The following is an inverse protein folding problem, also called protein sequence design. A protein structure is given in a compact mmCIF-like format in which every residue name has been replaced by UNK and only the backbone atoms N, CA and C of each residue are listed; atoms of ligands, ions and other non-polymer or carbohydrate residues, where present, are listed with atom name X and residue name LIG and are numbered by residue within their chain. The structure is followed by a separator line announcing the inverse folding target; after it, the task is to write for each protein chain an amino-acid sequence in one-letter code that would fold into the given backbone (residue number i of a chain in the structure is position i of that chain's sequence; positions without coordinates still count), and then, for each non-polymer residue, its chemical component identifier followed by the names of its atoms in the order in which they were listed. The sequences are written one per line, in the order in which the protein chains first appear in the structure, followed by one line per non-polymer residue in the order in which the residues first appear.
data_IF_760679252778
#
_entry.id   IF_760679252778
#
_cell.length_a   1.000
_cell.length_b   1.000
_cell.length_c   1.000
_cell.angle_alpha   90.00
_cell.angle_beta   90.00
_cell.angle_gamma   90.00
#
_symmetry.space_group_name_H-M   'P 1'
#
loop_
_entity.id
_entity.type
_entity.pdbx_description
1 polymer ?
#
# COMPACT_ATOMS: atom_id res chain seq x y z
N UNK A 1 75.55 -86.95 -73.20
CA UNK A 1 74.47 -87.60 -72.49
C UNK A 1 73.48 -87.41 -72.88
N UNK A 2 72.55 -88.34 -73.52
CA UNK A 2 71.24 -88.42 -73.81
C UNK A 2 70.23 -88.32 -73.12
N UNK A 3 69.70 -86.76 -74.25
CA UNK A 3 68.43 -86.11 -74.06
C UNK A 3 67.50 -87.03 -73.84
N UNK A 4 66.72 -87.98 -72.89
CA UNK A 4 65.92 -89.08 -73.24
C UNK A 4 64.27 -88.22 -73.37
N UNK A 5 64.19 -88.37 -74.55
CA UNK A 5 62.40 -87.68 -75.02
C UNK A 5 61.55 -88.84 -73.87
N UNK A 6 60.80 -88.20 -73.03
CA UNK A 6 60.04 -89.07 -72.03
C UNK A 6 58.90 -88.72 -73.17
N UNK A 7 58.76 -89.97 -73.83
CA UNK A 7 57.20 -90.25 -74.37
C UNK A 7 55.87 -89.94 -73.59
N UNK A 8 55.44 -88.74 -72.82
CA UNK A 8 54.33 -88.48 -72.30
C UNK A 8 53.06 -88.67 -73.23
N UNK A 9 52.92 -90.18 -73.01
CA UNK A 9 51.61 -90.78 -73.36
C UNK A 9 50.17 -90.59 -72.63
N UNK A 10 49.86 -89.31 -72.71
CA UNK A 10 48.32 -88.96 -72.26
C UNK A 10 47.52 -90.81 -71.81
N UNK A 11 47.25 -91.18 -70.32
CA UNK A 11 46.90 -92.05 -70.15
C UNK A 11 45.40 -91.86 -70.02
N UNK A 12 44.38 -93.11 -70.33
CA UNK A 12 42.84 -93.02 -70.46
C UNK A 12 42.47 -92.37 -68.87
N UNK A 13 43.09 -92.56 -67.94
CA UNK A 13 42.95 -92.05 -66.56
C UNK A 13 43.20 -90.60 -66.21
N UNK A 14 44.31 -89.99 -66.79
CA UNK A 14 44.75 -88.28 -66.78
C UNK A 14 42.93 -88.04 -67.84
N UNK A 15 43.08 -88.59 -68.34
CA UNK A 15 42.22 -87.61 -69.64
C UNK A 15 40.18 -87.90 -68.88
N UNK A 16 40.46 -88.84 -67.80
CA UNK A 16 39.05 -88.94 -67.10
C UNK A 16 39.07 -87.83 -65.93
N UNK A 17 40.12 -87.77 -65.12
CA UNK A 17 40.41 -87.13 -63.91
C UNK A 17 40.19 -85.43 -64.72
N UNK A 18 40.97 -85.34 -66.03
CA UNK A 18 40.25 -83.81 -66.27
C UNK A 18 39.24 -83.47 -66.60
N UNK A 19 38.06 -84.57 -67.07
CA UNK A 19 36.78 -84.05 -67.91
C UNK A 19 35.97 -83.97 -66.58
N UNK A 20 36.18 -85.11 -64.86
CA UNK A 20 36.01 -84.44 -64.14
C UNK A 20 36.32 -82.87 -63.40
N UNK A 21 37.46 -83.17 -63.84
CA UNK A 21 37.65 -81.46 -63.69
C UNK A 21 36.96 -80.20 -64.08
N UNK A 22 36.71 -80.44 -65.45
CA UNK A 22 35.58 -79.47 -66.21
C UNK A 22 34.44 -79.83 -65.77
N UNK A 23 33.52 -80.73 -64.66
CA UNK A 23 32.41 -80.48 -64.22
C UNK A 23 31.46 -81.51 -64.88
N UNK A 24 31.93 -82.58 -66.02
CA UNK A 24 31.75 -83.79 -65.93
C UNK A 24 31.41 -84.78 -65.50
N UNK A 25 29.88 -85.03 -65.55
CA UNK A 25 28.89 -86.30 -64.50
C UNK A 25 30.13 -87.38 -64.53
N UNK A 26 30.25 -87.90 -63.36
CA UNK A 26 31.73 -89.16 -62.84
C UNK A 26 31.13 -90.11 -64.42
N UNK A 27 29.68 -90.73 -64.55
CA UNK A 27 29.57 -91.83 -65.54
C UNK A 27 30.09 -91.26 -67.30
N UNK A 28 29.70 -90.09 -67.19
CA UNK A 28 29.92 -89.50 -68.68
C UNK A 28 31.89 -89.78 -68.61
N UNK A 29 32.11 -88.66 -68.02
CA UNK A 29 33.18 -88.87 -67.89
C UNK A 29 34.14 -89.87 -68.05
N UNK A 30 33.69 -90.87 -67.51
CA UNK A 30 34.57 -92.54 -67.77
C UNK A 30 34.34 -92.96 -68.67
N UNK A 31 33.34 -92.91 -69.70
CA UNK A 31 32.64 -93.51 -70.72
C UNK A 31 33.54 -92.77 -71.80
N UNK A 32 33.71 -91.04 -71.79
CA UNK A 32 34.22 -90.66 -72.87
C UNK A 32 35.95 -90.55 -72.83
N UNK A 33 35.98 -90.60 -71.81
CA UNK A 33 37.59 -90.56 -71.48
C UNK A 33 38.22 -91.86 -72.06
N UNK A 34 37.64 -92.96 -71.83
CA UNK A 34 37.74 -94.40 -72.78
C UNK A 34 37.81 -94.11 -73.95
N UNK A 35 36.66 -93.84 -74.97
CA UNK A 35 36.58 -93.46 -76.38
C UNK A 35 37.10 -92.58 -76.76
N UNK A 36 37.79 -91.52 -75.99
CA UNK A 36 38.26 -90.71 -76.58
C UNK A 36 40.15 -91.28 -77.00
N UNK A 37 40.44 -91.66 -75.62
CA UNK A 37 41.87 -92.72 -75.24
C UNK A 37 42.26 -93.72 -76.44
N UNK A 38 40.93 -94.09 -76.80
CA UNK A 38 40.57 -95.16 -77.70
C UNK A 38 40.81 -95.06 -79.43
N UNK A 39 40.55 -93.58 -79.38
CA UNK A 39 40.00 -92.46 -80.83
C UNK A 39 38.89 -92.87 -81.57
N UNK A 40 37.69 -93.90 -80.41
CA UNK A 40 36.42 -94.46 -80.60
C UNK A 40 35.36 -93.37 -80.58
N UNK A 41 35.75 -91.90 -80.07
CA UNK A 41 34.77 -90.82 -79.69
C UNK A 41 34.01 -90.02 -81.29
N UNK A 42 32.94 -90.39 -81.15
CA UNK A 42 31.88 -89.87 -82.30
C UNK A 42 31.11 -88.52 -82.49
N UNK A 43 31.16 -88.18 -83.29
CA UNK A 43 30.10 -86.92 -83.43
C UNK A 43 28.92 -86.96 -82.38
N UNK A 44 28.33 -87.99 -82.43
CA UNK A 44 27.02 -88.60 -81.75
C UNK A 44 27.40 -88.34 -80.19
N UNK A 45 28.40 -88.24 -79.78
CA UNK A 45 28.72 -88.25 -78.41
C UNK A 45 29.07 -86.95 -77.97
N UNK A 46 29.60 -86.20 -78.95
CA UNK A 46 29.90 -84.78 -78.65
C UNK A 46 28.42 -83.74 -78.65
N UNK A 47 27.26 -84.19 -79.69
CA UNK A 47 26.14 -83.46 -80.31
C UNK A 47 25.19 -84.18 -78.63
N UNK A 48 25.46 -84.74 -77.94
CA UNK A 48 24.45 -85.38 -77.06
C UNK A 48 25.45 -84.57 -75.89
N UNK A 49 26.60 -84.41 -75.60
CA UNK A 49 27.24 -83.54 -74.41
C UNK A 49 26.64 -82.18 -74.93
N UNK A 50 27.40 -81.55 -75.94
CA UNK A 50 26.29 -80.84 -76.49
C UNK A 50 24.82 -80.35 -75.89
N UNK A 51 24.01 -80.78 -76.55
CA UNK A 51 22.51 -80.93 -76.05
C UNK A 51 22.17 -81.28 -74.68
N UNK A 52 23.09 -82.15 -73.85
CA UNK A 52 22.68 -82.14 -72.19
C UNK A 52 23.31 -80.71 -71.75
N UNK A 53 24.53 -80.26 -71.81
CA UNK A 53 24.73 -78.89 -71.57
C UNK A 53 24.06 -77.56 -71.91
N UNK A 54 23.39 -77.57 -73.10
CA UNK A 54 22.33 -76.90 -73.83
C UNK A 54 20.83 -76.92 -72.72
N UNK A 55 20.32 -77.98 -72.34
CA UNK A 55 19.20 -78.11 -71.39
C UNK A 55 19.57 -77.42 -70.03
N UNK A 56 21.09 -78.17 -69.74
CA UNK A 56 21.41 -77.36 -67.78
C UNK A 56 21.43 -75.57 -68.20
N UNK A 57 21.86 -75.72 -69.09
CA UNK A 57 22.22 -74.30 -69.31
C UNK A 57 20.46 -73.55 -69.18
N UNK A 58 19.72 -73.67 -70.25
CA UNK A 58 18.32 -73.25 -70.63
C UNK A 58 17.74 -73.17 -68.98
N UNK A 59 17.64 -74.53 -68.18
CA UNK A 59 17.09 -74.73 -66.81
C UNK A 59 17.45 -74.33 -66.14
N UNK A 60 19.10 -73.32 -65.96
CA UNK A 60 19.67 -72.71 -65.34
C UNK A 60 18.94 -70.89 -65.56
N UNK A 61 19.25 -70.47 -66.91
CA UNK A 61 18.55 -69.31 -67.07
C UNK A 61 17.10 -69.22 -66.59
N UNK A 62 16.30 -70.56 -66.59
CA UNK A 62 14.95 -70.23 -66.27
C UNK A 62 14.84 -70.05 -64.44
N UNK A 63 15.87 -70.57 -64.26
CA UNK A 63 15.41 -70.15 -62.40
C UNK A 63 16.26 -68.95 -62.68
N UNK A 64 17.50 -68.10 -62.99
CA UNK A 64 18.01 -66.78 -62.58
C UNK A 64 16.24 -66.17 -63.11
N UNK A 65 15.65 -66.19 -64.11
CA UNK A 65 14.58 -65.62 -64.92
C UNK A 65 13.67 -65.25 -63.74
N UNK A 66 13.15 -66.38 -63.09
CA UNK A 66 11.97 -66.94 -61.88
C UNK A 66 13.03 -66.19 -60.62
N UNK A 67 13.78 -66.18 -60.51
CA UNK A 67 14.47 -65.33 -59.28
C UNK A 67 14.03 -64.02 -59.35
N UNK A 68 14.72 -63.43 -60.49
CA UNK A 68 14.74 -61.95 -60.84
C UNK A 68 13.23 -61.59 -60.68
N UNK A 69 12.38 -62.18 -61.89
CA UNK A 69 10.96 -62.03 -61.48
C UNK A 69 10.58 -61.76 -60.27
N UNK A 70 10.56 -62.86 -59.09
CA UNK A 70 10.56 -62.95 -57.67
C UNK A 70 10.50 -61.53 -57.08
N UNK A 71 11.90 -61.23 -57.09
CA UNK A 71 12.65 -60.66 -56.56
C UNK A 71 12.12 -59.12 -56.90
N UNK A 72 11.54 -58.43 -58.67
CA UNK A 72 11.02 -57.48 -58.73
C UNK A 72 9.64 -57.24 -58.37
N UNK A 73 8.89 -58.31 -58.24
CA UNK A 73 7.26 -58.32 -57.63
C UNK A 73 7.79 -58.02 -56.05
N UNK A 74 8.30 -58.89 -55.42
CA UNK A 74 9.01 -58.38 -53.95
C UNK A 74 9.36 -57.00 -53.77
N UNK A 75 10.13 -56.28 -54.77
CA UNK A 75 10.65 -55.18 -54.46
C UNK A 75 9.26 -53.61 -54.80
N UNK A 76 8.98 -54.70 -56.03
CA UNK A 76 7.31 -53.63 -56.47
C UNK A 76 6.19 -53.50 -54.96
N UNK A 77 6.06 -54.67 -54.28
CA UNK A 77 5.18 -55.08 -53.19
C UNK A 77 5.88 -53.91 -51.93
N UNK A 78 7.05 -53.55 -51.35
CA UNK A 78 7.78 -53.14 -50.86
C UNK A 78 7.68 -51.52 -50.66
N UNK A 79 8.11 -50.90 -52.05
CA UNK A 79 7.72 -49.88 -52.82
C UNK A 79 5.86 -49.12 -52.28
N UNK A 80 4.98 -50.13 -52.87
CA UNK A 80 4.16 -49.87 -52.60
C UNK A 80 3.49 -49.60 -50.87
N UNK A 81 4.05 -50.70 -50.11
CA UNK A 81 3.74 -50.38 -49.13
C UNK A 81 4.48 -49.33 -48.12
N UNK A 82 5.43 -49.24 -48.88
CA UNK A 82 6.90 -47.60 -48.38
C UNK A 82 5.46 -46.48 -48.61
N UNK A 83 4.92 -46.32 -50.02
CA UNK A 83 4.40 -45.12 -50.27
C UNK A 83 2.93 -45.14 -49.78
N UNK A 84 2.29 -46.46 -49.36
CA UNK A 84 0.99 -46.25 -48.64
C UNK A 84 1.50 -45.87 -47.12
N UNK A 85 1.98 -46.22 -46.23
CA UNK A 85 3.06 -45.86 -44.90
C UNK A 85 3.09 -44.23 -44.61
N UNK A 86 4.15 -43.93 -45.84
CA UNK A 86 3.97 -42.39 -46.37
C UNK A 86 3.33 -41.57 -46.25
N UNK A 87 2.28 -42.15 -46.77
CA UNK A 87 0.62 -41.55 -47.16
C UNK A 87 -0.29 -41.08 -45.64
N UNK A 88 -0.14 -42.34 -45.17
CA UNK A 88 -0.89 -42.14 -43.80
C UNK A 88 -0.54 -41.53 -43.15
N UNK A 89 1.05 -41.62 -42.78
CA UNK A 89 1.75 -40.42 -41.84
C UNK A 89 1.94 -39.27 -42.19
N UNK A 90 2.12 -39.10 -43.31
CA UNK A 90 1.32 -37.51 -43.35
C UNK A 90 0.21 -36.84 -43.15
N UNK A 91 -0.77 -38.15 -43.79
CA UNK A 91 -2.15 -37.59 -43.22
C UNK A 91 -2.15 -37.25 -41.76
N UNK A 92 -1.82 -38.29 -40.98
CA UNK A 92 -1.69 -38.59 -39.39
C UNK A 92 -0.80 -36.53 -38.91
N UNK A 93 0.25 -36.53 -39.56
CA UNK A 93 1.15 -35.43 -39.54
C UNK A 93 -0.42 -34.14 -39.54
N UNK A 94 -0.31 -33.65 -40.27
CA UNK A 94 -1.03 -32.88 -40.89
C UNK A 94 -2.61 -32.75 -39.91
N UNK A 95 -3.53 -34.01 -39.35
CA UNK A 95 -4.48 -33.67 -38.57
C UNK A 95 -4.05 -33.61 -37.39
N UNK A 96 -2.84 -33.94 -37.01
CA UNK A 96 -2.35 -33.83 -35.52
C UNK A 96 -1.99 -31.81 -35.72
N UNK A 97 -1.41 -31.36 -36.45
CA UNK A 97 -0.70 -29.86 -37.11
C UNK A 97 -2.49 -29.06 -36.60
N UNK A 98 -2.78 -29.59 -37.72
CA UNK A 98 -4.95 -28.70 -37.63
C UNK A 98 -5.14 -28.52 -36.12
N UNK A 99 -5.10 -29.97 -35.61
CA UNK A 99 -5.91 -29.60 -34.06
C UNK A 99 -4.74 -29.52 -33.30
N UNK A 100 -4.25 -29.32 -32.96
CA UNK A 100 -3.01 -28.40 -32.60
C UNK A 100 -3.62 -26.59 -32.84
N UNK A 101 -3.49 -26.37 -33.87
CA UNK A 101 -3.23 -24.74 -33.78
C UNK A 101 -4.90 -25.08 -34.20
N UNK A 102 -5.71 -25.33 -34.02
CA UNK A 102 -7.20 -24.92 -33.82
C UNK A 102 -7.22 -24.97 -32.15
N UNK A 103 -6.33 -25.73 -30.86
CA UNK A 103 -6.20 -25.54 -29.88
C UNK A 103 -5.59 -24.40 -29.39
N UNK A 104 -4.67 -24.12 -30.18
CA UNK A 104 -4.04 -22.93 -29.77
C UNK A 104 -4.81 -21.18 -30.03
N UNK A 105 -5.62 -21.61 -31.39
CA UNK A 105 -6.65 -20.16 -31.46
C UNK A 105 -7.49 -20.14 -30.67
N UNK A 106 -8.23 -21.30 -29.78
CA UNK A 106 -9.37 -21.55 -29.13
C UNK A 106 -8.42 -21.09 -27.36
N UNK A 107 -7.31 -20.94 -27.65
CA UNK A 107 -6.59 -20.88 -26.10
C UNK A 107 -6.53 -19.15 -26.35
N UNK A 108 -5.77 -19.21 -27.31
CA UNK A 108 -5.53 -17.25 -27.27
C UNK A 108 -6.80 -16.25 -27.15
N UNK A 109 -8.35 -17.49 -27.98
CA UNK A 109 -9.69 -16.22 -27.84
C UNK A 109 -9.99 -16.53 -26.00
N UNK A 110 -9.56 -17.54 -25.84
CA UNK A 110 -9.86 -17.60 -24.08
C UNK A 110 -8.78 -16.55 -23.33
N UNK A 111 -8.02 -16.37 -23.47
CA UNK A 111 -7.12 -15.74 -22.83
C UNK A 111 -7.41 -14.24 -23.10
N UNK A 112 -7.75 -13.76 -24.43
CA UNK A 112 -8.08 -12.19 -24.69
C UNK A 112 -9.56 -11.85 -23.97
N UNK A 113 -10.63 -13.14 -24.03
CA UNK A 113 -11.75 -12.87 -23.37
C UNK A 113 -11.63 -12.69 -21.40
N UNK A 114 -10.53 -13.50 -21.16
CA UNK A 114 -10.22 -13.32 -19.41
C UNK A 114 -9.19 -11.98 -19.06
N UNK A 115 -8.41 -11.38 -20.52
CA UNK A 115 -8.11 -10.14 -20.01
C UNK A 115 -9.07 -9.38 -20.18
N UNK A 116 -9.83 -9.26 -21.31
CA UNK A 116 -10.85 -8.17 -21.55
C UNK A 116 -11.92 -8.25 -19.97
N UNK A 117 -12.06 -9.38 -19.38
CA UNK A 117 -13.45 -9.19 -18.44
C UNK A 117 -12.09 -8.87 -16.94
N UNK A 118 -10.92 -8.92 -17.06
CA UNK A 118 -9.98 -8.80 -15.92
C UNK A 118 -10.36 -7.21 -16.20
N UNK A 119 -10.01 -6.41 -16.97
CA UNK A 119 -9.69 -4.99 -17.72
C UNK A 119 -10.68 -4.26 -17.00
N UNK A 120 -11.96 -4.90 -17.43
CA UNK A 120 -13.54 -4.31 -16.99
C UNK A 120 -13.74 -4.18 -15.32
N UNK A 121 -13.19 -5.27 -15.12
CA UNK A 121 -13.63 -5.61 -12.88
C UNK A 121 -12.55 -4.65 -12.86
N UNK A 122 -11.30 -4.54 -12.63
CA UNK A 122 -10.20 -3.26 -12.70
C UNK A 122 -11.12 -2.06 -12.98
N UNK A 123 -11.46 -1.53 -14.35
CA UNK A 123 -12.12 -0.09 -14.07
C UNK A 123 -13.18 0.39 -13.34
N UNK A 124 -14.21 -1.21 -13.63
CA UNK A 124 -14.86 -0.54 -12.92
C UNK A 124 -14.45 -0.29 -10.87
N UNK A 125 -13.98 -1.21 -10.66
CA UNK A 125 -13.59 -1.05 -8.97
C UNK A 125 -12.74 0.16 -8.74
N UNK A 126 -11.80 0.57 -9.83
CA UNK A 126 -11.37 1.79 -9.85
C UNK A 126 -11.97 2.93 -9.58
N UNK A 127 -13.10 3.20 -10.01
CA UNK A 127 -14.27 3.86 -10.71
C UNK A 127 -15.72 3.97 -9.48
N UNK A 128 -15.18 2.86 -8.43
CA UNK A 128 -15.84 2.62 -7.33
C UNK A 128 -15.48 2.93 -6.58
N UNK A 129 -14.39 3.30 -6.27
CA UNK A 129 -13.35 3.66 -5.29
C UNK A 129 -13.21 5.09 -5.04
N UNK A 130 -12.43 5.67 -6.18
CA UNK A 130 -12.60 7.19 -6.29
C UNK A 130 -14.13 7.98 -6.11
N UNK A 131 -15.39 7.08 -6.33
CA UNK A 131 -16.63 7.86 -6.46
C UNK A 131 -16.82 7.33 -4.76
N UNK A 132 -16.08 6.34 -4.19
CA UNK A 132 -16.57 6.01 -2.61
C UNK A 132 -15.13 7.74 -1.89
N UNK A 133 -14.19 7.66 -2.50
CA UNK A 133 -12.93 8.73 -1.91
C UNK A 133 -14.15 10.33 -2.25
N UNK A 134 -14.22 10.77 -3.08
CA UNK A 134 -15.05 12.00 -3.49
C UNK A 134 -16.32 11.99 -2.90
N UNK A 135 -16.95 10.98 -2.33
CA UNK A 135 -18.17 11.16 -1.36
C UNK A 135 -17.56 11.46 0.09
N UNK A 136 -16.30 10.83 0.53
CA UNK A 136 -16.01 10.98 1.39
C UNK A 136 -15.22 12.28 2.07
N UNK A 137 -14.38 12.79 0.71
CA UNK A 137 -13.68 14.24 0.69
C UNK A 137 -15.04 15.15 1.34
N UNK A 138 -16.11 15.30 0.24
CA UNK A 138 -17.54 15.59 1.03
C UNK A 138 -17.87 15.98 1.80
N UNK A 139 -17.68 14.45 2.55
CA UNK A 139 -18.59 14.40 3.92
C UNK A 139 -17.93 15.01 5.10
N UNK A 140 -15.98 15.41 4.70
CA UNK A 140 -15.54 15.91 5.52
C UNK A 140 -15.21 17.20 5.41
N UNK A 141 -16.01 17.69 4.42
CA UNK A 141 -15.54 19.06 4.17
C UNK A 141 -17.08 19.62 4.61
N UNK A 142 -17.95 19.16 4.48
CA UNK A 142 -19.63 19.22 5.04
C UNK A 142 -19.45 19.24 6.82
N UNK A 143 -18.58 18.24 7.57
CA UNK A 143 -18.38 18.26 8.43
C UNK A 143 -17.15 19.07 9.22
N UNK A 144 -16.29 19.44 8.91
CA UNK A 144 -15.73 20.79 8.72
C UNK A 144 -16.25 22.21 8.45
N UNK A 145 -17.12 22.17 7.91
CA UNK A 145 -17.81 23.69 8.05
C UNK A 145 -18.73 23.91 9.20
N UNK A 146 -19.38 22.54 9.34
CA UNK A 146 -20.44 22.23 10.45
C UNK A 146 -19.87 22.98 11.55
N UNK A 147 -18.56 22.56 11.85
CA UNK A 147 -17.74 22.42 13.29
C UNK A 147 -17.24 24.14 13.02
N UNK A 148 -16.74 24.85 11.93
CA UNK A 148 -16.19 25.76 12.04
C UNK A 148 -17.77 26.92 12.36
N UNK A 149 -18.49 26.16 11.93
CA UNK A 149 -19.77 27.35 12.04
C UNK A 149 -20.08 26.98 13.61
N UNK A 150 -20.24 26.22 14.60
CA UNK A 150 -20.26 25.57 15.84
C UNK A 150 -19.19 26.56 16.86
N UNK A 151 -18.54 26.47 16.04
CA UNK A 151 -16.86 27.19 17.05
C UNK A 151 -17.17 29.05 16.57
N UNK A 152 -17.55 29.51 15.60
CA UNK A 152 -17.61 30.83 15.92
C UNK A 152 -18.82 30.94 16.34
N UNK A 153 -20.69 30.37 16.27
CA UNK A 153 -21.21 30.50 17.24
C UNK A 153 -21.01 30.61 18.76
N UNK A 154 -20.07 29.54 19.31
CA UNK A 154 -19.66 29.71 20.53
C UNK A 154 -18.92 30.68 20.97
N UNK A 155 -18.09 31.14 20.23
CA UNK A 155 -17.00 32.54 20.28
C UNK A 155 -18.05 33.43 20.83
N UNK A 156 -19.37 33.73 19.59
CA UNK A 156 -19.56 34.98 19.61
C UNK A 156 -20.58 34.91 20.91
N UNK A 157 -21.11 33.98 21.14
CA UNK A 157 -21.73 33.81 22.34
C UNK A 157 -20.99 34.11 23.82
N UNK A 158 -19.49 33.76 23.54
CA UNK A 158 -19.06 33.69 25.04
C UNK A 158 -18.84 35.22 24.88
N UNK A 159 -18.42 36.25 24.16
CA UNK A 159 -17.87 37.23 23.87
C UNK A 159 -19.12 38.02 24.25
N UNK A 160 -20.09 37.66 23.61
CA UNK A 160 -21.31 38.46 24.06
C UNK A 160 -21.97 38.35 25.89
N UNK A 161 -21.65 37.31 26.56
CA UNK A 161 -21.58 36.68 28.03
C UNK A 161 -20.30 38.05 28.65
N UNK A 162 -19.53 37.96 27.98
CA UNK A 162 -18.54 38.96 28.35
C UNK A 162 -18.49 40.75 28.67
N UNK A 163 -19.18 40.90 27.65
CA UNK A 163 -19.35 42.05 27.33
C UNK A 163 -20.57 42.88 28.56
N UNK A 164 -21.94 41.73 28.16
CA UNK A 164 -22.90 41.97 29.87
C UNK A 164 -22.29 41.72 31.08
N UNK A 165 -20.94 40.89 31.07
CA UNK A 165 -20.47 40.72 32.31
C UNK A 165 -19.94 42.37 33.25
N UNK A 166 -19.01 42.69 31.29
CA UNK A 166 -18.06 44.11 31.72
C UNK A 166 -19.51 45.12 31.99
N UNK A 167 -20.24 45.28 31.53
CA UNK A 167 -21.51 46.39 31.36
C UNK A 167 -21.91 46.11 33.04
N UNK A 168 -22.46 45.04 33.59
CA UNK A 168 -22.55 44.75 35.08
C UNK A 168 -21.44 45.12 36.18
N UNK A 169 -20.43 44.80 35.87
CA UNK A 169 -19.68 45.53 36.82
C UNK A 169 -19.12 46.84 36.71
N UNK A 170 -19.29 47.58 35.62
CA UNK A 170 -19.19 48.85 35.42
C UNK A 170 -20.35 49.32 36.35
N UNK A 171 -21.46 49.21 35.85
CA UNK A 171 -22.84 49.35 36.62
C UNK A 171 -22.57 49.58 38.21
N UNK A 172 -22.30 48.12 38.66
CA UNK A 172 -21.96 47.82 40.05
C UNK A 172 -21.15 48.89 40.88
N UNK A 173 -19.44 49.23 39.96
CA UNK A 173 -18.44 50.03 39.97
C UNK A 173 -19.27 51.47 40.39
N UNK A 174 -20.02 52.04 39.64
CA UNK A 174 -20.83 53.45 39.50
C UNK A 174 -21.37 53.49 40.69
N UNK A 175 -22.22 52.55 41.06
CA UNK A 175 -23.17 52.41 41.96
C UNK A 175 -22.78 52.97 43.65
N UNK A 176 -21.67 51.80 43.62
CA UNK A 176 -20.45 51.89 44.93
C UNK A 176 -19.69 52.95 44.74
N UNK A 177 -19.15 53.87 43.76
CA UNK A 177 -18.77 55.23 43.77
C UNK A 177 -19.98 56.09 44.07
N UNK A 178 -20.86 55.88 43.56
CA UNK A 178 -21.80 56.60 44.41
C UNK A 178 -22.07 57.14 45.94
N UNK A 179 -22.33 55.51 46.19
CA UNK A 179 -23.07 55.41 47.39
C UNK A 179 -21.56 55.97 48.36
N UNK A 180 -20.16 55.41 47.98
CA UNK A 180 -19.28 56.12 48.46
C UNK A 180 -18.94 57.90 48.46
N UNK A 181 -19.45 58.66 47.51
CA UNK A 181 -19.31 60.06 47.72
C UNK A 181 -20.35 60.54 48.54
N UNK A 182 -21.21 59.75 48.60
CA UNK A 182 -23.18 60.38 49.49
C UNK A 182 -22.45 59.65 50.77
N UNK A 183 -21.42 58.86 51.04
CA UNK A 183 -21.63 58.53 52.59
C UNK A 183 -20.29 59.96 53.04
N UNK A 184 -19.80 60.20 52.28
CA UNK A 184 -18.33 60.97 52.20
C UNK A 184 -18.98 62.41 52.46
N UNK A 185 -19.79 62.53 51.97
CA UNK A 185 -20.67 64.31 51.80
C UNK A 185 -21.54 64.18 53.17
N UNK A 186 -22.20 63.42 53.79
CA UNK A 186 -23.07 63.03 55.10
C UNK A 186 -21.52 63.53 56.18
N UNK A 187 -20.35 62.19 56.13
CA UNK A 187 -19.75 62.70 56.86
C UNK A 187 -18.91 63.89 57.21
N UNK A 188 -19.06 64.92 55.92
CA UNK A 188 -18.39 66.00 55.83
C UNK A 188 -19.49 66.82 56.75
N UNK A 189 -20.34 66.37 56.65
CA UNK A 189 -21.74 67.67 57.13
C UNK A 189 -21.98 67.15 58.62
N UNK A 190 -21.41 65.67 58.76
CA UNK A 190 -21.92 65.91 60.62
C UNK A 190 -20.94 65.97 61.27
N UNK A 191 -19.50 66.38 60.55
CA UNK A 191 -18.51 66.85 61.16
C UNK A 191 -18.14 68.37 61.11
N UNK A 192 -19.12 69.30 59.99
CA UNK A 192 -18.96 70.74 60.26
C UNK A 192 -20.16 71.04 61.19
N UNK A 193 -21.17 70.19 61.32
CA UNK A 193 -22.45 70.63 62.24
C UNK A 193 -21.65 70.04 63.93
N UNK A 194 -21.07 69.38 63.74
CA UNK A 194 -20.33 69.13 64.66
C UNK A 194 -19.23 70.16 65.51
N UNK A 195 -18.70 70.78 64.65
CA UNK A 195 -17.68 71.72 64.82
C UNK A 195 -18.00 72.87 65.12
N UNK A 196 -19.67 73.84 64.36
CA UNK A 196 -20.33 74.73 64.71
C UNK A 196 -21.04 74.38 66.21
N UNK A 197 -21.30 73.16 66.24
CA UNK A 197 -21.70 73.27 68.14
C UNK A 197 -20.57 73.42 69.15
N UNK A 198 -19.31 72.94 68.43
CA UNK A 198 -18.93 72.99 69.86
C UNK A 198 -17.98 74.52 70.20
N UNK A 199 -17.88 75.14 68.59
CA UNK A 199 -17.56 76.75 68.86
C UNK A 199 -18.67 77.11 69.38
N UNK A 200 -20.02 77.21 69.24
CA UNK A 200 -20.97 77.86 70.17
C UNK A 200 -20.71 77.42 71.64
N UNK A 201 -20.71 76.17 71.92
CA UNK A 201 -20.41 75.56 72.96
C UNK A 201 -19.17 76.40 73.92
N UNK A 202 -18.17 76.70 73.15
CA UNK A 202 -16.99 77.16 74.02
C UNK A 202 -17.01 78.51 73.79
N UNK A 203 -18.16 79.16 72.87
CA UNK A 203 -18.16 81.12 73.35
C UNK A 203 -19.28 80.65 74.20
N UNK A 204 -19.99 80.02 74.41
CA UNK A 204 -21.15 80.24 75.26
C UNK A 204 -20.47 80.10 77.17
N UNK A 205 -19.93 79.04 76.77
CA UNK A 205 -18.55 79.03 78.24
C UNK A 205 -17.68 80.49 78.42
N UNK A 206 -17.22 80.34 77.52
CA UNK A 206 -16.08 81.73 77.78
C UNK A 206 -16.92 83.12 78.28
N UNK A 207 -18.58 83.34 77.34
CA UNK A 207 -19.27 84.43 77.80
C UNK A 207 -19.48 84.11 79.45
N UNK A 208 -19.80 83.00 79.83
CA UNK A 208 -19.90 82.66 81.32
C UNK A 208 -19.27 83.11 82.33
N UNK A 209 -18.32 82.24 82.09
CA UNK A 209 -16.39 82.64 82.58
C UNK A 209 -16.00 84.04 83.04
N UNK A 210 -15.99 84.69 81.75
CA UNK A 210 -16.35 85.95 81.69
C UNK A 210 -17.05 86.74 82.87
N UNK A 211 -18.45 86.54 83.06
CA UNK A 211 -19.60 87.57 83.43
C UNK A 211 -19.19 86.69 85.18
N UNK A 212 -18.82 85.27 85.30
CA UNK A 212 -18.37 84.86 86.80
C UNK A 212 -17.47 86.41 87.39
N UNK A 213 -15.99 86.19 86.26
CA UNK A 213 -14.79 86.81 86.63
C UNK A 213 -15.47 88.55 87.06
N UNK A 214 -16.58 89.07 86.34
CA UNK A 214 -16.86 90.16 86.50
C UNK A 214 -17.43 90.36 88.07
N UNK A 215 -18.46 89.46 88.32
CA UNK A 215 -18.68 89.28 89.38
C UNK A 215 -17.96 89.33 90.54
N UNK A 216 -16.85 88.07 90.26
CA UNK A 216 -16.28 87.55 91.25
C UNK A 216 -15.04 88.92 91.50
N UNK A 217 -14.93 90.21 90.47
CA UNK A 217 -14.38 91.39 90.79
C UNK A 217 -14.69 92.04 91.48
N UNK A 218 -16.11 92.16 91.27
CA UNK A 218 -16.36 93.30 91.66
C UNK A 218 -17.07 93.04 93.33
N UNK A 219 -16.91 91.57 93.93
CA UNK A 219 -17.11 91.39 95.26
C UNK A 219 -15.83 91.60 95.60
N UNK A 220 -14.64 91.24 95.42
CA UNK A 220 -13.53 91.07 95.59
C UNK A 220 -13.36 92.87 95.87
N UNK A 221 -13.71 94.14 95.08
CA UNK A 221 -14.11 95.18 95.10
C UNK A 221 -14.59 95.70 96.22
N UNK A 222 -15.21 94.93 96.30
CA UNK A 222 -16.31 95.63 97.79
C UNK A 222 -15.99 95.44 98.85
N UNK A 223 -15.22 93.73 98.85
CA UNK A 223 -14.55 93.30 100.03
C UNK A 223 -13.02 93.63 100.64
N UNK A 224 -12.13 94.26 99.28
CA UNK A 224 -11.37 94.97 99.51
C UNK A 224 -11.07 95.94 99.45
N UNK A 225 -11.65 96.67 99.00
CA UNK A 225 -11.54 98.75 98.94
C UNK A 225 -12.80 98.56 100.11
N UNK A 226 -14.04 98.75 99.12
CA UNK A 226 -15.20 99.40 99.59
C UNK A 226 -15.41 98.93 101.03
N UNK A 227 -15.58 98.23 101.65
CA UNK A 227 -15.99 97.29 103.01
C UNK A 227 -14.55 97.90 104.47
N UNK A 228 -13.28 98.44 103.96
CA UNK A 228 -12.37 98.33 104.97
C UNK A 228 -12.12 100.03 104.75
N UNK A 229 -12.47 100.54 103.71
CA UNK A 229 -12.82 102.21 103.50
C UNK A 229 -14.24 102.57 104.31
N UNK A 230 -15.06 102.33 104.41
CA UNK A 230 -16.39 102.21 105.00
C UNK A 230 -16.53 102.09 106.51
N UNK A 231 -15.78 100.53 106.69
CA UNK A 231 -15.08 100.45 108.41
C UNK A 231 -14.09 101.92 108.87
N UNK A 232 -13.44 102.21 107.78
CA UNK A 232 -12.41 102.95 108.22
C UNK A 232 -12.90 104.53 108.59
N UNK A 233 -14.37 104.91 107.47
CA UNK A 233 -14.89 105.87 107.95
C UNK A 233 -16.21 106.11 109.24
N UNK A 234 -16.62 104.53 109.14
CA UNK A 234 -17.69 105.01 110.33
C UNK A 234 -16.96 104.89 111.67
N UNK A 235 -16.03 104.19 112.03
CA UNK A 235 -15.36 104.07 113.28
C UNK A 235 -14.82 104.60 113.79
N UNK A 236 -14.51 106.03 113.42
CA UNK A 236 -14.20 107.50 114.14
C UNK A 236 -16.00 107.79 114.65
N UNK A 237 -16.85 108.13 114.16
CA UNK A 237 -18.28 108.11 114.15
C UNK A 237 -18.78 107.47 115.13
N UNK A 238 -18.84 105.96 115.59
CA UNK A 238 -19.64 105.05 116.40
C UNK A 238 -17.96 104.92 117.51
N UNK A 239 -17.03 105.31 117.32
CA UNK A 239 -16.36 105.43 119.10
C UNK A 239 -16.63 106.57 119.18
N UNK A 240 -17.01 107.96 118.43
CA UNK A 240 -17.63 109.29 118.87
C UNK A 240 -19.02 108.72 119.62
N UNK A 241 -19.65 108.22 119.17
CA UNK A 241 -21.43 108.10 119.70
C UNK A 241 -21.43 107.38 120.91
N UNK A 242 -20.41 106.16 120.75
CA UNK A 242 -20.14 105.37 121.82
C UNK A 242 -19.19 105.90 123.57
N UNK A 243 -18.21 106.81 122.72
CA UNK A 243 -18.03 107.04 124.07
C UNK A 243 -18.57 108.97 124.72
N UNK A 244 -19.91 109.41 123.82
CA UNK A 244 -20.80 110.28 124.19
C UNK A 244 -21.70 109.80 124.76
N UNK A 245 -22.32 108.26 125.05
CA UNK A 245 -23.20 107.44 125.80
C UNK A 245 -22.52 106.96 126.92
N UNK A 246 -21.40 107.17 126.71
CA UNK A 246 -20.55 106.74 128.28
C UNK A 246 -20.02 107.76 128.86
N UNK A 247 -20.70 109.37 129.27
CA UNK A 247 -20.03 110.61 129.83
C UNK A 247 -21.21 110.66 130.28
#
# INVERSE_FOLDING_TARGET
MKSALTNNNITEEQIYKEFLRLGMEQLIAQDLSKRYYHNELTYRDLENLEKQFGIKFDNLITKIDNVEKNLNLKIDNLDTKIDTVKSELTTKIDNVEKNLNLKIDNLDTKIDTVKSELTTKIDNVEKNLNLKIDNLDTKIDTVKSELTTKIDNVEKNLNLKIDNLDTKIDTVKSELTAKIDNVEKNLQKDMFNLGQMLETKLEANNKVLFEKLKVSNRIVIIAVVVVPTVISILTPFITSLINNYLK
#
